data_IF_055178142971
#
_entry.id   IF_055178142971
#
_cell.length_a   1.000
_cell.length_b   1.000
_cell.length_c   1.000
_cell.angle_alpha   90.00
_cell.angle_beta   90.00
_cell.angle_gamma   90.00
#
_symmetry.space_group_name_H-M   'P 1'
#
loop_
_entity.id
_entity.type
_entity.pdbx_description
1 polymer ?
#
# COMPACT_ATOMS: atom_id res chain seq x y z
N UNK A 1 -56.65 29.53 6.24
CA UNK A 1 -56.75 28.40 5.59
C UNK A 1 -55.47 28.03 6.38
N UNK A 2 -56.16 27.44 7.30
CA UNK A 2 -55.05 26.78 8.22
C UNK A 2 -54.90 25.27 8.51
N UNK A 3 -54.05 24.13 8.08
CA UNK A 3 -53.73 22.99 7.99
C UNK A 3 -52.83 23.08 8.90
N UNK A 4 -53.38 22.07 10.01
CA UNK A 4 -52.43 21.20 11.09
C UNK A 4 -51.71 20.38 10.68
N UNK A 5 -51.05 20.07 11.76
CA UNK A 5 -49.57 18.97 11.52
C UNK A 5 -50.15 18.21 12.72
N UNK A 6 -50.38 16.67 12.28
CA UNK A 6 -50.70 15.74 13.14
C UNK A 6 -49.78 14.81 13.63
N UNK A 7 -48.91 15.06 15.16
CA UNK A 7 -47.95 13.93 15.52
C UNK A 7 -48.35 12.63 15.49
N UNK A 8 -47.70 11.97 14.86
CA UNK A 8 -48.33 10.02 15.58
C UNK A 8 -46.97 9.73 16.14
N UNK A 9 -47.18 9.81 17.15
CA UNK A 9 -46.08 8.42 18.25
C UNK A 9 -46.32 6.80 18.45
N UNK A 10 -45.30 6.33 17.56
CA UNK A 10 -45.28 4.75 17.76
C UNK A 10 -44.81 4.38 19.23
N UNK A 11 -45.50 3.75 20.01
CA UNK A 11 -44.93 3.25 21.40
C UNK A 11 -44.52 2.00 20.95
N UNK A 12 -43.12 2.14 21.58
CA UNK A 12 -42.47 0.62 21.22
C UNK A 12 -43.04 -0.34 22.78
N UNK A 13 -43.40 -1.54 22.44
CA UNK A 13 -43.69 -2.20 23.72
C UNK A 13 -42.45 -3.44 23.40
N UNK A 14 -41.48 -3.90 24.42
CA UNK A 14 -40.54 -4.88 24.25
C UNK A 14 -41.56 -6.06 24.79
N UNK A 15 -41.20 -7.57 24.14
CA UNK A 15 -42.08 -8.30 24.63
C UNK A 15 -40.42 -9.69 25.21
N UNK A 16 -40.97 -9.78 26.33
CA UNK A 16 -39.90 -10.94 26.86
C UNK A 16 -40.02 -12.05 26.31
N UNK A 17 -39.31 -12.75 25.60
CA UNK A 17 -39.11 -14.06 25.05
C UNK A 17 -38.48 -14.98 26.24
N UNK A 18 -38.88 -16.17 26.78
CA UNK A 18 -37.88 -16.95 27.54
C UNK A 18 -37.17 -17.87 26.45
N UNK A 19 -35.49 -18.04 27.25
CA UNK A 19 -34.71 -18.88 26.09
C UNK A 19 -34.88 -20.15 26.87
N UNK A 20 -34.82 -20.83 25.68
CA UNK A 20 -34.87 -22.82 25.60
C UNK A 20 -33.67 -23.28 25.66
N UNK A 21 -33.07 -23.65 26.13
CA UNK A 21 -32.46 -24.67 25.65
C UNK A 21 -32.95 -25.44 24.70
N UNK A 22 -31.59 -25.70 23.77
CA UNK A 22 -32.05 -26.72 22.76
C UNK A 22 -30.31 -26.88 22.36
N UNK A 23 -29.59 -27.99 22.96
CA UNK A 23 -28.32 -28.48 22.20
C UNK A 23 -28.92 -29.34 20.80
N UNK A 24 -27.32 -29.04 19.84
CA UNK A 24 -27.50 -29.70 18.47
C UNK A 24 -27.18 -31.11 18.71
N UNK A 25 -27.81 -32.44 18.12
CA UNK A 25 -27.36 -33.50 17.91
C UNK A 25 -26.56 -33.27 16.89
N UNK A 26 -25.10 -34.36 16.09
CA UNK A 26 -24.79 -34.58 14.89
C UNK A 26 -25.47 -34.93 13.92
N UNK A 27 -25.42 -34.90 12.79
CA UNK A 27 -26.30 -35.59 11.93
C UNK A 27 -25.58 -36.65 11.78
N UNK A 28 -25.95 -38.25 11.03
CA UNK A 28 -25.32 -39.58 10.85
C UNK A 28 -24.86 -39.59 10.06
N UNK A 29 -23.56 -39.93 9.52
CA UNK A 29 -22.83 -40.59 8.01
C UNK A 29 -23.67 -40.95 7.39
N UNK A 30 -23.91 -41.09 6.25
CA UNK A 30 -24.43 -41.64 5.03
C UNK A 30 -23.11 -41.32 3.84
N UNK A 31 -22.76 -42.98 4.23
CA UNK A 31 -21.75 -42.73 3.02
C UNK A 31 -22.62 -42.64 1.39
N UNK A 32 -22.18 -41.83 0.70
CA UNK A 32 -23.04 -42.10 -0.47
C UNK A 32 -21.65 -42.34 -1.54
N UNK A 33 -21.59 -43.45 -1.94
CA UNK A 33 -20.41 -43.71 -3.08
C UNK A 33 -20.89 -43.29 -4.41
N UNK A 34 -20.32 -42.25 -5.29
CA UNK A 34 -20.44 -41.48 -6.27
C UNK A 34 -18.95 -41.73 -6.85
N UNK A 35 -19.03 -42.62 -8.17
CA UNK A 35 -18.10 -43.17 -8.92
C UNK A 35 -18.12 -42.34 -10.00
N UNK A 36 -17.16 -41.42 -10.39
CA UNK A 36 -17.27 -40.49 -11.29
C UNK A 36 -15.45 -40.02 -11.54
N UNK A 37 -14.86 -40.84 -12.51
CA UNK A 37 -13.69 -40.54 -13.01
C UNK A 37 -12.89 -39.27 -13.47
N UNK A 38 -12.55 -37.97 -12.36
CA UNK A 38 -11.90 -37.10 -13.39
C UNK A 38 -10.41 -37.33 -12.86
N UNK A 39 -9.25 -37.77 -14.00
CA UNK A 39 -7.69 -37.29 -13.09
C UNK A 39 -7.56 -36.12 -13.16
N UNK A 40 -6.89 -35.76 -11.73
CA UNK A 40 -6.53 -34.37 -11.58
C UNK A 40 -4.85 -34.00 -12.84
N UNK A 41 -5.18 -33.58 -13.70
CA UNK A 41 -4.13 -32.82 -14.13
C UNK A 41 -3.04 -32.32 -13.38
N UNK A 42 -1.77 -33.34 -13.14
CA UNK A 42 -0.34 -32.58 -11.90
C UNK A 42 0.20 -31.57 -12.36
N UNK A 43 -0.33 -30.33 -11.88
CA UNK A 43 0.29 -29.38 -11.73
C UNK A 43 1.76 -29.86 -11.19
N UNK A 44 2.82 -28.86 -12.19
CA UNK A 44 4.05 -28.87 -11.95
C UNK A 44 4.57 -28.78 -10.30
N UNK A 45 5.43 -29.34 -9.65
CA UNK A 45 6.05 -28.71 -8.92
C UNK A 45 7.24 -28.25 -8.92
N UNK A 46 7.10 -27.28 -8.61
CA UNK A 46 8.41 -26.21 -8.51
C UNK A 46 8.08 -24.55 -8.32
N UNK A 47 6.78 -23.71 -8.51
CA UNK A 47 6.26 -22.72 -8.13
C UNK A 47 5.71 -23.02 -6.95
N UNK A 48 6.24 -22.50 -5.54
CA UNK A 48 5.75 -21.55 -4.09
C UNK A 48 4.58 -20.45 -5.08
N UNK A 49 3.63 -19.87 -5.01
CA UNK A 49 2.75 -18.87 -4.89
C UNK A 49 3.26 -17.88 -4.04
N UNK A 50 2.93 -16.43 -4.74
CA UNK A 50 3.67 -15.44 -4.03
C UNK A 50 3.47 -15.59 -2.51
N UNK A 51 1.72 -15.78 -2.21
CA UNK A 51 1.43 -16.11 -1.07
C UNK A 51 1.98 -17.24 -0.15
N UNK A 52 2.95 -18.25 -0.17
CA UNK A 52 3.20 -19.08 0.19
C UNK A 52 5.03 -18.76 0.05
N UNK A 53 5.46 -17.73 -0.32
CA UNK A 53 6.57 -17.16 -0.35
C UNK A 53 6.54 -15.90 0.65
N UNK A 54 5.62 -14.89 0.78
CA UNK A 54 5.36 -14.22 1.42
C UNK A 54 4.77 -14.90 2.94
N UNK A 55 4.36 -15.85 3.52
CA UNK A 55 4.68 -16.86 4.68
C UNK A 55 5.90 -17.55 4.53
N UNK A 56 6.51 -17.85 3.99
CA UNK A 56 7.97 -18.27 4.36
C UNK A 56 9.11 -16.89 4.54
N UNK A 57 8.42 -15.81 4.20
CA UNK A 57 9.65 -14.50 5.18
C UNK A 57 9.03 -13.99 6.36
N UNK A 58 7.83 -14.14 6.93
CA UNK A 58 7.00 -14.13 7.80
C UNK A 58 7.62 -15.38 8.80
N UNK A 59 7.40 -16.31 8.68
CA UNK A 59 8.70 -17.68 9.31
C UNK A 59 9.89 -17.30 10.06
N UNK A 60 10.29 -16.59 9.20
CA UNK A 60 11.72 -16.20 9.23
C UNK A 60 12.11 -15.27 10.36
N UNK A 61 11.19 -13.93 10.10
CA UNK A 61 11.20 -12.60 11.09
C UNK A 61 10.39 -13.08 12.36
N UNK A 62 9.86 -14.19 12.70
CA UNK A 62 8.94 -14.90 13.76
C UNK A 62 9.92 -15.12 14.74
N UNK A 63 10.93 -15.77 14.54
CA UNK A 63 11.58 -16.27 14.84
C UNK A 63 13.27 -15.54 15.58
N UNK A 64 13.21 -13.95 15.41
CA UNK A 64 14.31 -13.64 16.17
C UNK A 64 13.92 -13.04 17.29
N UNK A 65 14.43 -13.86 18.01
CA UNK A 65 14.22 -13.22 20.10
C UNK A 65 14.17 -12.12 20.06
N UNK A 66 13.44 -11.65 21.38
CA UNK A 66 13.35 -10.04 21.94
C UNK A 66 14.70 -9.92 22.29
N UNK A 67 15.89 -8.90 21.96
CA UNK A 67 16.47 -8.52 23.01
C UNK A 67 16.16 -7.43 24.31
N UNK A 68 16.74 -7.81 25.59
CA UNK A 68 16.31 -7.12 26.44
C UNK A 68 17.31 -5.49 26.36
N UNK A 69 16.48 -4.95 26.75
CA UNK A 69 16.07 -2.94 27.53
C UNK A 69 17.89 -2.86 27.65
N UNK A 70 18.89 -1.77 26.56
CA UNK A 70 19.93 -1.29 27.03
C UNK A 70 19.70 0.52 26.63
N UNK A 71 19.79 0.86 27.87
CA UNK A 71 19.84 2.22 27.98
C UNK A 71 20.75 3.11 27.03
N UNK A 72 20.20 3.90 26.25
CA UNK A 72 21.75 4.72 25.74
C UNK A 72 21.48 6.25 25.86
N UNK A 73 22.30 6.98 27.23
CA UNK A 73 23.01 7.52 27.09
C UNK A 73 22.74 8.91 26.30
N UNK A 74 22.21 10.04 25.61
CA UNK A 74 23.03 10.92 24.52
C UNK A 74 23.96 12.17 24.96
N UNK A 75 24.60 12.19 24.99
CA UNK A 75 25.56 12.92 24.97
C UNK A 75 25.51 14.64 24.46
N UNK A 76 25.23 15.48 24.91
CA UNK A 76 24.88 16.72 24.14
C UNK A 76 26.31 17.79 23.79
N UNK A 77 26.49 17.84 22.15
CA UNK A 77 27.07 18.57 21.35
C UNK A 77 26.40 19.99 21.12
N UNK A 78 27.32 21.31 21.28
CA UNK A 78 26.94 22.57 21.00
C UNK A 78 26.67 22.78 19.76
N UNK A 79 25.51 23.44 20.06
CA UNK A 79 25.10 24.12 19.03
C UNK A 79 25.67 25.94 18.52
N UNK A 80 26.52 25.89 17.62
CA UNK A 80 26.66 27.06 16.95
C UNK A 80 26.05 27.77 16.09
N UNK A 81 25.44 28.79 16.16
CA UNK A 81 24.36 29.96 16.01
C UNK A 81 24.91 30.38 15.02
N UNK A 82 24.79 30.01 13.59
CA UNK A 82 24.54 30.97 12.11
C UNK A 82 23.41 31.79 12.39
N UNK A 83 23.77 33.16 12.27
CA UNK A 83 22.40 34.36 11.84
C UNK A 83 22.28 34.42 10.77
N UNK A 84 21.87 33.04 9.91
CA UNK A 84 21.55 33.80 8.45
C UNK A 84 19.89 33.90 8.04
N UNK A 85 19.63 34.71 7.49
CA UNK A 85 18.44 35.39 7.26
C UNK A 85 17.45 34.35 6.58
N UNK A 86 16.44 34.42 7.54
CA UNK A 86 15.35 33.34 7.23
C UNK A 86 14.53 34.07 6.31
N UNK A 87 14.78 33.49 5.33
CA UNK A 87 13.69 33.60 4.02
C UNK A 87 13.11 31.98 4.09
N UNK A 88 11.92 32.63 5.28
CA UNK A 88 10.59 31.29 5.08
C UNK A 88 10.01 31.10 3.70
N UNK A 89 11.00 30.22 2.74
CA UNK A 89 10.43 30.04 1.61
C UNK A 89 9.15 29.19 1.76
N UNK A 90 8.23 29.98 1.17
CA UNK A 90 6.66 29.91 1.15
C UNK A 90 6.09 28.87 0.68
N UNK A 91 5.64 27.48 0.97
CA UNK A 91 5.76 26.17 0.60
C UNK A 91 4.75 26.45 -0.70
N UNK A 92 4.51 25.94 -1.52
CA UNK A 92 3.95 25.78 -3.15
C UNK A 92 2.88 25.14 -2.38
N UNK A 93 1.53 26.07 -2.91
CA UNK A 93 0.03 25.37 -2.66
C UNK A 93 -0.21 24.32 -3.31
N UNK A 94 -0.52 23.28 -3.07
CA UNK A 94 -1.07 22.38 -4.26
C UNK A 94 -1.88 22.33 -4.89
N UNK A 95 -2.12 22.19 -6.15
CA UNK A 95 -3.65 22.44 -7.09
C UNK A 95 -4.68 21.94 -7.03
N UNK A 96 -4.62 20.66 -6.08
CA UNK A 96 -5.41 19.71 -5.64
C UNK A 96 -5.01 19.02 -4.22
N UNK A 97 -5.96 19.16 -3.33
CA UNK A 97 -5.60 18.47 -1.94
C UNK A 97 -6.82 17.80 -1.65
N UNK A 98 -6.69 16.46 -1.79
CA UNK A 98 -7.99 15.73 -1.31
C UNK A 98 -7.38 14.51 -0.08
N UNK A 99 -8.39 14.20 0.75
CA UNK A 99 -8.22 13.42 1.71
C UNK A 99 -8.82 12.07 1.53
N UNK A 100 -8.46 10.70 0.86
CA UNK A 100 -8.87 9.73 1.05
C UNK A 100 -9.29 8.59 2.07
N UNK A 101 -10.29 7.57 2.05
CA UNK A 101 -9.92 6.88 2.94
C UNK A 101 -9.48 5.50 2.13
N UNK A 102 -8.54 4.56 2.27
CA UNK A 102 -8.09 3.39 1.73
C UNK A 102 -8.18 2.21 2.25
N UNK A 103 -8.94 1.02 2.76
CA UNK A 103 -8.73 -0.18 3.47
C UNK A 103 -7.32 -1.05 2.43
N UNK A 104 -6.25 -0.66 3.13
CA UNK A 104 -5.27 -1.72 3.11
C UNK A 104 -5.34 -2.95 3.38
N UNK A 105 -5.30 -3.71 2.21
CA UNK A 105 -4.63 -5.72 2.36
C UNK A 105 -3.71 -6.01 1.96
N UNK A 106 -3.15 -6.49 2.96
CA UNK A 106 -2.07 -7.33 2.70
C UNK A 106 -0.83 -6.48 2.65
N UNK A 107 -0.68 -5.44 3.27
CA UNK A 107 0.65 -4.45 3.08
C UNK A 107 0.91 -3.77 2.26
N UNK A 108 0.16 -3.77 1.21
CA UNK A 108 0.69 -3.08 -0.22
C UNK A 108 -1.10 -2.56 -0.79
N UNK A 109 -0.50 -1.21 -1.62
CA UNK A 109 -1.40 -0.85 -2.65
C UNK A 109 -0.69 -0.27 -3.45
N UNK A 110 -1.44 -0.04 -4.72
CA UNK A 110 -1.52 0.26 -6.12
C UNK A 110 -1.74 1.75 -6.75
N UNK A 111 -1.05 1.93 -7.19
CA UNK A 111 -1.39 3.36 -7.93
C UNK A 111 -1.25 3.21 -9.50
N UNK A 112 -2.75 3.48 -10.16
CA UNK A 112 -2.69 3.25 -11.48
C UNK A 112 -3.34 4.92 -12.35
N UNK A 113 -2.86 5.47 -13.27
CA UNK A 113 -3.35 6.04 -13.95
C UNK A 113 -4.50 5.77 -15.39
N UNK A 114 -4.99 5.04 -15.20
CA UNK A 114 -6.21 4.48 -16.33
C UNK A 114 -5.70 3.77 -17.37
N UNK A 115 -4.19 3.85 -17.83
CA UNK A 115 -3.62 3.03 -18.52
C UNK A 115 -2.83 1.92 -18.70
N UNK A 116 -2.82 1.30 -17.02
CA UNK A 116 -2.08 -0.23 -16.69
C UNK A 116 -3.19 -1.37 -17.06
N UNK A 117 -1.82 -2.18 -17.32
CA UNK A 117 -2.47 -3.60 -17.60
C UNK A 117 -2.46 -4.33 -15.82
N UNK A 118 -3.78 -4.73 -15.63
CA UNK A 118 -4.12 -5.31 -14.37
C UNK A 118 -3.36 -6.49 -14.45
N UNK A 119 -2.78 -7.06 -15.22
CA UNK A 119 -1.84 -8.40 -15.23
C UNK A 119 -0.68 -8.11 -14.94
N UNK A 120 -0.12 -6.94 -14.79
CA UNK A 120 1.42 -6.63 -14.20
C UNK A 120 1.50 -6.57 -13.09
N UNK A 121 0.43 -6.37 -12.17
CA UNK A 121 0.50 -5.73 -10.87
C UNK A 121 1.56 -7.11 -10.04
N UNK A 122 0.67 -8.56 -10.21
CA UNK A 122 1.55 -9.37 -9.85
C UNK A 122 3.33 -9.20 -9.75
N UNK A 123 3.47 -9.05 -11.22
CA UNK A 123 5.20 -8.89 -11.65
C UNK A 123 6.01 -7.59 -10.99
N UNK A 124 4.90 -6.80 -10.43
CA UNK A 124 5.88 -5.38 -9.81
C UNK A 124 5.66 -5.86 -8.27
N UNK A 125 4.69 -6.65 -7.56
CA UNK A 125 4.83 -6.85 -6.48
C UNK A 125 5.86 -7.71 -6.39
N UNK A 126 6.02 -8.49 -6.84
CA UNK A 126 7.29 -9.20 -6.63
C UNK A 126 8.69 -8.75 -6.84
N UNK A 127 8.74 -7.56 -7.49
CA UNK A 127 9.81 -6.42 -7.93
C UNK A 127 10.10 -5.68 -6.43
N UNK A 128 8.62 -5.37 -5.67
CA UNK A 128 8.66 -4.45 -4.79
C UNK A 128 9.21 -5.39 -3.45
N UNK A 129 8.76 -6.66 -3.30
CA UNK A 129 9.61 -7.27 -2.48
C UNK A 129 10.68 -7.78 -2.01
N UNK A 130 11.30 -7.73 -3.42
CA UNK A 130 12.42 -8.11 -3.48
C UNK A 130 13.92 -6.71 -3.01
N UNK A 131 13.14 -5.48 -3.99
CA UNK A 131 13.28 -3.92 -3.95
C UNK A 131 12.54 -2.99 -3.13
N UNK A 132 12.96 -3.04 -2.15
CA UNK A 132 11.79 -2.02 -1.12
C UNK A 132 12.02 -0.99 -1.26
N UNK A 133 10.92 0.30 -1.15
CA UNK A 133 9.41 -0.28 -0.96
C UNK A 133 8.73 0.04 -1.51
N UNK A 134 8.74 -0.25 -3.11
CA UNK A 134 8.18 0.20 -4.00
C UNK A 134 8.99 -0.24 -5.51
N UNK A 135 7.56 -0.70 -6.39
CA UNK A 135 8.02 -0.87 -7.97
C UNK A 135 7.34 -0.27 -9.20
N UNK A 136 7.42 0.16 -9.95
CA UNK A 136 6.55 0.66 -11.40
C UNK A 136 7.07 0.64 -12.53
N UNK A 137 6.04 0.63 -13.43
CA UNK A 137 6.55 0.55 -14.48
C UNK A 137 6.41 1.48 -15.50
N UNK A 138 5.61 2.84 -14.55
CA UNK A 138 5.33 3.94 -15.07
C UNK A 138 3.72 4.24 -15.72
N UNK A 139 3.02 3.41 -15.70
CA UNK A 139 1.80 2.92 -15.69
C UNK A 139 0.94 2.47 -14.55
N UNK A 140 1.81 1.61 -13.79
CA UNK A 140 1.49 1.06 -12.39
C UNK A 140 2.56 1.45 -11.66
N UNK A 141 2.30 1.58 -9.99
CA UNK A 141 3.20 1.50 -9.22
C UNK A 141 2.62 0.78 -7.92
N UNK A 142 3.06 -0.41 -7.60
CA UNK A 142 2.90 -1.04 -6.00
C UNK A 142 3.87 -0.41 -5.28
N UNK A 143 3.28 -0.04 -4.05
CA UNK A 143 3.86 0.67 -2.65
C UNK A 143 3.83 -0.59 -1.67
N UNK A 144 4.20 -0.83 -0.68
CA UNK A 144 4.64 -1.88 0.59
C UNK A 144 4.58 -0.71 1.38
N UNK A 145 3.26 -1.79 2.65
CA UNK A 145 3.28 -0.79 3.81
C UNK A 145 4.34 -1.69 4.69
N UNK A 146 4.98 -1.08 5.63
CA UNK A 146 5.62 -2.16 6.84
C UNK A 146 4.48 -2.83 7.67
N UNK A 147 3.38 -2.30 7.72
CA UNK A 147 2.32 -3.43 8.39
C UNK A 147 1.52 -4.06 6.88
N UNK A 148 1.37 -4.78 7.38
CA UNK A 148 0.81 -6.32 6.42
C UNK A 148 -0.75 -6.71 6.90
N UNK A 149 -1.10 -5.91 7.83
CA UNK A 149 -2.64 -6.27 8.23
C UNK A 149 -3.62 -5.67 7.58
N UNK A 150 -5.07 -5.81 8.15
CA UNK A 150 -5.89 -5.25 6.73
C UNK A 150 -6.44 -4.36 7.65
N UNK A 151 -6.73 -2.79 7.26
CA UNK A 151 -6.84 -1.23 8.23
C UNK A 151 -7.36 -0.49 7.28
N UNK A 152 -8.12 0.57 7.88
CA UNK A 152 -8.19 1.67 6.98
C UNK A 152 -6.94 2.81 7.04
N UNK A 153 -6.79 3.39 5.66
CA UNK A 153 -5.64 3.86 6.02
C UNK A 153 -6.12 5.35 5.29
N UNK A 154 -6.16 6.55 5.81
CA UNK A 154 -5.78 7.59 5.54
C UNK A 154 -5.11 7.79 4.34
N UNK A 155 -5.16 8.45 3.74
CA UNK A 155 -4.21 8.91 2.21
C UNK A 155 -3.98 10.38 2.19
N UNK A 156 -3.64 11.52 2.28
CA UNK A 156 -3.58 12.62 1.75
C UNK A 156 -2.98 12.89 0.26
N UNK A 157 -3.88 13.19 -0.81
CA UNK A 157 -3.25 13.35 -2.31
C UNK A 157 -3.36 14.92 -2.26
N UNK A 158 -2.21 15.16 -2.82
CA UNK A 158 -2.06 16.07 -3.32
C UNK A 158 -1.23 16.57 -4.56
N UNK A 159 -1.82 17.36 -5.48
CA UNK A 159 -1.08 17.52 -7.15
C UNK A 159 -0.66 19.08 -7.01
N UNK A 160 0.69 19.19 -7.44
CA UNK A 160 1.89 20.09 -7.57
C UNK A 160 2.20 20.84 -9.13
N UNK A 161 2.04 22.03 -9.59
CA UNK A 161 2.47 22.38 -10.48
C UNK A 161 4.42 22.52 -10.85
N UNK A 162 4.91 21.71 -9.63
CA UNK A 162 6.18 21.86 -9.60
C UNK A 162 6.46 21.01 -8.41
N UNK A 163 7.41 20.20 -8.52
CA UNK A 163 8.11 19.78 -7.17
C UNK A 163 8.58 20.31 -6.14
N UNK A 164 7.40 20.16 -4.78
CA UNK A 164 8.13 21.09 -3.44
C UNK A 164 8.99 21.01 -3.25
N UNK A 165 9.37 21.81 -2.13
CA UNK A 165 10.37 21.53 -1.38
C UNK A 165 10.21 20.18 -0.69
N UNK A 166 11.72 19.41 -0.07
CA UNK A 166 11.85 18.34 0.74
C UNK A 166 11.83 18.20 1.99
N UNK A 167 10.56 17.72 2.19
CA UNK A 167 9.78 17.22 3.89
C UNK A 167 10.49 15.69 4.24
N UNK A 168 11.16 15.25 3.82
CA UNK A 168 11.63 14.13 3.94
C UNK A 168 12.12 13.91 5.29
N UNK A 169 12.66 14.65 5.94
CA UNK A 169 12.64 14.37 7.89
C UNK A 169 12.02 13.87 8.41
N UNK A 170 10.44 14.28 7.62
CA UNK A 170 8.89 13.97 8.30
C UNK A 170 8.58 12.54 8.29
N UNK A 171 9.27 11.99 7.13
CA UNK A 171 8.73 10.91 6.90
C UNK A 171 9.77 9.90 7.26
N UNK A 172 9.02 8.18 7.71
CA UNK A 172 9.82 6.89 8.01
C UNK A 172 10.24 6.70 7.01
N UNK A 173 9.25 6.63 5.73
CA UNK A 173 9.17 5.66 4.39
C UNK A 173 8.71 6.97 3.23
N UNK A 174 9.94 7.05 2.35
CA UNK A 174 9.62 8.00 0.67
C UNK A 174 9.73 7.05 -0.07
N UNK A 175 9.33 6.76 -1.25
CA UNK A 175 9.23 6.93 -2.35
C UNK A 175 8.90 7.26 -3.31
N UNK A 176 10.18 7.21 -4.41
CA UNK A 176 9.30 8.02 -5.77
C UNK A 176 9.41 7.05 -6.99
N UNK A 177 8.29 7.20 -8.04
CA UNK A 177 8.56 6.79 -9.48
C UNK A 177 7.77 7.36 -10.62
N UNK A 178 7.60 7.35 -11.76
CA UNK A 178 6.53 7.56 -12.48
C UNK A 178 5.79 6.98 -13.00
N UNK A 179 4.56 7.70 -12.88
CA UNK A 179 3.41 7.34 -13.28
C UNK A 179 2.45 8.55 -14.06
N UNK A 180 1.96 7.58 -15.11
CA UNK A 180 1.40 8.26 -16.48
C UNK A 180 -0.01 8.29 -16.49
N UNK A 181 -1.17 9.22 -16.18
CA UNK A 181 -2.17 9.61 -15.82
C UNK A 181 -3.33 10.05 -17.04
N UNK A 182 -4.09 8.57 -17.99
CA UNK A 182 -4.21 8.55 -18.85
C UNK A 182 -5.48 10.06 -19.27
N UNK A 183 -5.80 9.69 -20.56
CA UNK A 183 -6.96 10.95 -20.66
C UNK A 183 -8.03 10.99 -20.12
N UNK A 184 -8.66 10.32 -19.16
CA UNK A 184 -9.80 10.53 -18.14
C UNK A 184 -9.53 11.23 -17.04
N UNK A 185 -8.30 11.58 -16.76
CA UNK A 185 -7.89 12.55 -15.86
C UNK A 185 -8.29 11.27 -14.31
N UNK A 186 -7.91 10.57 -14.62
CA UNK A 186 -8.23 9.90 -12.75
C UNK A 186 -6.66 9.07 -12.17
N UNK A 187 -6.18 9.42 -11.29
CA UNK A 187 -5.39 8.55 -10.35
C UNK A 187 -6.07 7.77 -9.56
N UNK A 188 -6.27 6.33 -9.94
CA UNK A 188 -6.95 4.74 -9.49
C UNK A 188 -5.89 4.50 -8.02
N UNK A 189 -6.47 4.43 -6.69
CA UNK A 189 -5.61 3.85 -5.62
C UNK A 189 -6.27 2.83 -5.06
N UNK A 190 -5.82 1.45 -5.65
CA UNK A 190 -6.16 0.25 -4.94
C UNK A 190 -5.52 -0.93 -4.02
N UNK A 191 -6.07 -1.57 -3.41
CA UNK A 191 -5.94 -2.48 -2.47
C UNK A 191 -6.40 -3.58 -2.42
N UNK A 192 -5.72 -5.02 -3.42
CA UNK A 192 -6.22 -6.00 -4.19
C UNK A 192 -7.48 -6.43 -3.84
N UNK A 193 -8.34 -6.64 -2.47
CA UNK A 193 -9.26 -7.02 -2.30
C UNK A 193 -10.66 -5.74 -1.85
N UNK A 194 -10.25 -4.85 -1.90
CA UNK A 194 -11.46 -3.57 -2.06
C UNK A 194 -11.40 -3.02 -2.99
N UNK A 195 -12.73 -1.76 -3.14
CA UNK A 195 -12.66 -0.98 -4.19
C UNK A 195 -12.08 -0.12 -4.23
N UNK A 196 -11.52 -0.06 -5.30
CA UNK A 196 -10.41 1.48 -5.71
C UNK A 196 -11.46 2.61 -5.19
N UNK A 197 -10.14 3.63 -4.86
CA UNK A 197 -10.50 5.06 -4.65
C UNK A 197 -9.76 6.04 -5.96
N UNK A 198 -10.70 7.04 -6.33
CA UNK A 198 -10.44 7.60 -7.50
C UNK A 198 -10.62 9.25 -7.11
N UNK A 199 -9.26 9.76 -7.36
CA UNK A 199 -8.69 10.82 -7.36
C UNK A 199 -8.64 11.69 -8.59
N UNK A 200 -9.14 12.91 -9.09
CA UNK A 200 -9.08 13.76 -10.54
C UNK A 200 -8.00 14.54 -10.63
N UNK A 201 -7.14 14.22 -11.24
CA UNK A 201 -5.49 14.05 -11.34
C UNK A 201 -5.62 14.34 -13.35
N UNK A 202 -5.55 15.83 -13.81
CA UNK A 202 -5.00 15.71 -15.31
C UNK A 202 -4.42 14.97 -15.94
N UNK A 203 -4.44 14.53 -17.09
CA UNK A 203 -3.78 13.93 -18.15
C UNK A 203 -2.20 14.24 -18.10
N UNK A 204 -1.06 12.92 -17.77
CA UNK A 204 0.28 13.50 -17.78
C UNK A 204 1.21 12.98 -17.43
N UNK A 205 2.31 12.71 -17.57
CA UNK A 205 3.42 12.28 -16.68
C UNK A 205 3.57 12.99 -15.88
N UNK A 206 3.54 12.07 -14.37
CA UNK A 206 3.97 12.71 -13.33
C UNK A 206 5.30 12.21 -12.60
N UNK A 207 6.15 12.95 -11.51
CA UNK A 207 6.41 12.02 -10.61
C UNK A 207 5.85 11.91 -9.44
N UNK A 208 5.84 10.73 -9.00
CA UNK A 208 4.90 10.76 -7.70
C UNK A 208 5.74 10.01 -6.75
N UNK A 209 5.60 10.87 -5.54
CA UNK A 209 6.04 10.69 -4.58
C UNK A 209 4.83 10.30 -3.05
N UNK A 210 5.26 9.09 -3.11
CA UNK A 210 4.51 8.03 -1.90
C UNK A 210 5.26 8.35 -0.30
N UNK A 211 4.89 8.85 0.24
CA UNK A 211 5.16 9.08 2.17
C UNK A 211 4.72 8.59 2.78
N UNK A 212 5.50 7.60 3.91
CA UNK A 212 4.35 7.00 4.88
C UNK A 212 5.02 7.40 6.71
N UNK A 213 4.45 7.11 7.19
CA UNK A 213 4.79 7.40 8.84
C UNK A 213 3.93 7.06 10.03
N UNK A 214 4.34 7.00 11.40
CA UNK A 214 3.51 5.97 12.23
C UNK A 214 4.12 4.52 12.07
N UNK A 215 4.54 3.66 11.61
CA UNK A 215 5.17 2.71 11.80
C UNK A 215 5.51 2.08 13.13
N UNK A 216 5.09 1.20 13.70
CA UNK A 216 5.38 0.64 15.14
C UNK A 216 5.61 -0.68 14.98
N UNK A 217 5.79 -1.51 14.03
CA UNK A 217 6.33 -2.88 13.46
C UNK A 217 6.44 -3.37 12.34
N UNK A 218 6.81 -4.51 12.07
CA UNK A 218 7.03 -4.69 10.76
C UNK A 218 5.27 -6.15 11.18
N UNK A 219 4.83 -6.35 10.29
CA UNK A 219 3.31 -7.20 9.70
C UNK A 219 2.10 -6.62 11.22
N UNK A 220 2.00 -7.20 12.39
CA UNK A 220 0.64 -6.87 12.84
C UNK A 220 1.06 -5.67 13.65
N UNK A 221 0.15 -4.35 13.71
CA UNK A 221 0.50 -3.66 14.59
C UNK A 221 0.36 -3.06 15.85
N UNK A 222 -0.61 -4.09 16.22
CA UNK A 222 -1.39 -4.47 17.59
C UNK A 222 -2.45 -3.98 17.64
N UNK A 223 -3.28 -3.34 16.24
CA UNK A 223 -4.24 -2.75 16.80
C UNK A 223 -5.14 -2.65 14.64
N UNK A 224 -5.87 -2.43 14.31
CA UNK A 224 -6.48 -2.16 13.59
C UNK A 224 -6.70 -0.82 12.33
N UNK A 225 -6.20 -0.16 13.55
CA UNK A 225 -6.34 1.57 13.46
C UNK A 225 -4.90 1.96 13.88
N UNK A 226 -3.99 1.78 13.27
CA UNK A 226 -2.64 2.10 13.25
C UNK A 226 -2.92 3.45 12.92
N UNK A 227 -1.80 4.33 13.86
CA UNK A 227 -2.02 5.76 13.36
C UNK A 227 -1.06 6.10 12.41
N UNK A 228 -0.94 5.38 11.27
CA UNK A 228 -0.18 5.47 10.03
C UNK A 228 -0.91 6.51 9.39
N UNK A 229 -0.03 7.71 8.82
CA UNK A 229 -0.32 8.56 7.90
C UNK A 229 0.48 8.26 6.38
N UNK A 230 -0.50 8.62 5.45
CA UNK A 230 0.25 8.35 4.26
C UNK A 230 -0.29 9.41 3.58
N UNK A 231 0.94 9.74 2.37
CA UNK A 231 1.09 10.66 1.57
C UNK A 231 1.17 10.47 -0.20
N UNK A 232 0.51 11.29 -0.59
CA UNK A 232 0.98 11.03 -2.33
C UNK A 232 0.70 12.24 -2.64
N UNK A 233 2.37 12.70 -3.31
CA UNK A 233 1.95 13.94 -4.31
C UNK A 233 2.68 13.53 -5.15
N UNK A 234 1.79 14.17 -6.25
CA UNK A 234 2.04 14.54 -7.85
C UNK A 234 2.49 16.06 -7.92
N UNK A 235 3.40 15.41 -8.83
CA UNK A 235 3.79 16.94 -9.73
C UNK A 235 4.80 16.61 -11.05
N UNK A 236 4.41 17.29 -12.03
CA UNK A 236 5.00 16.98 -13.60
C UNK A 236 6.12 16.22 -13.40
N UNK A 237 6.29 16.11 -14.10
CA UNK A 237 8.25 14.96 -14.62
C UNK A 237 8.93 16.66 -15.02
N UNK A 238 9.91 17.25 -14.78
CA UNK A 238 10.78 17.89 -15.57
C UNK A 238 11.81 17.29 -16.21
N UNK A 239 12.03 16.11 -16.37
CA UNK A 239 12.75 14.84 -16.49
C UNK A 239 13.85 14.37 -15.30
N UNK A 240 13.47 15.19 -14.40
CA UNK A 240 14.41 14.40 -13.57
C UNK A 240 14.05 13.01 -12.98
N UNK A 241 15.09 12.55 -12.81
CA UNK A 241 14.62 11.23 -12.38
C UNK A 241 13.94 10.64 -10.62
N UNK A 242 13.69 9.95 -10.10
CA UNK A 242 12.69 9.66 -8.71
C UNK A 242 14.45 9.35 -7.92
N UNK A 243 13.94 9.92 -6.95
CA UNK A 243 15.27 9.92 -5.96
C UNK A 243 15.20 8.44 -4.92
N UNK A 244 16.77 8.23 -4.76
CA UNK A 244 16.42 6.95 -3.73
C UNK A 244 15.46 7.09 -2.83
N UNK A 245 15.13 5.48 -2.89
CA UNK A 245 14.05 5.64 -1.22
C UNK A 245 14.25 5.47 -0.02
N UNK A 246 13.71 6.34 0.79
CA UNK A 246 13.75 6.32 2.16
C UNK A 246 13.21 4.85 2.73
N UNK A 247 13.67 4.01 3.41
CA UNK A 247 13.16 2.82 3.90
C UNK A 247 12.64 3.12 5.02
N UNK A 248 11.98 2.32 5.86
CA UNK A 248 12.12 2.66 7.61
C UNK A 248 12.68 1.94 7.98
N UNK A 249 13.70 2.35 9.01
CA UNK A 249 14.55 1.35 9.90
C UNK A 249 13.69 1.11 11.00
N UNK A 250 13.26 0.16 11.35
CA UNK A 250 12.81 -0.63 12.98
C UNK A 250 13.59 -0.27 13.74
N UNK A 251 12.87 -0.31 14.80
CA UNK A 251 13.72 -0.07 15.88
C UNK A 251 13.94 -0.91 16.50
N UNK A 252 15.23 -1.24 16.88
CA UNK A 252 15.84 -2.61 17.53
C UNK A 252 16.61 -3.73 16.49
N UNK A 253 15.91 -3.28 15.05
CA UNK A 253 16.05 -5.10 14.24
C UNK A 253 16.38 -4.47 12.62
N UNK A 254 16.49 -2.77 12.57
CA UNK A 254 17.20 -2.40 11.06
C UNK A 254 16.09 -2.18 9.70
N UNK A 255 16.83 -1.57 8.89
CA UNK A 255 15.92 -1.70 7.71
C UNK A 255 16.23 -3.27 7.02
N UNK A 256 14.97 -3.61 6.70
CA UNK A 256 14.92 -5.13 5.83
C UNK A 256 15.65 -5.04 4.65
N UNK A 257 16.99 -5.96 4.60
CA UNK A 257 17.42 -6.83 3.44
C UNK A 257 16.93 -6.67 2.12
N UNK A 258 17.70 -5.98 1.22
CA UNK A 258 16.74 -6.63 0.31
C UNK A 258 17.22 -7.99 -0.42
N UNK A 259 16.19 -8.59 -1.19
CA UNK A 259 16.63 -10.22 -1.94
C UNK A 259 17.15 -10.08 -2.95
N UNK A 260 18.64 -10.01 -3.02
CA UNK A 260 19.23 -10.47 -4.14
C UNK A 260 18.65 -11.52 -5.50
N UNK A 261 18.01 -10.40 -6.60
CA UNK A 261 17.12 -11.06 -7.86
C UNK A 261 18.28 -11.74 -8.45
N UNK A 262 18.51 -12.76 -8.75
CA UNK A 262 19.11 -13.60 -9.74
C UNK A 262 19.25 -12.60 -10.39
N UNK A 263 20.72 -12.51 -11.39
CA UNK A 263 20.79 -12.28 -12.44
C UNK A 263 19.69 -12.87 -13.99
N UNK A 264 19.27 -14.13 -13.84
CA UNK A 264 18.82 -14.84 -14.90
C UNK A 264 17.26 -14.20 -15.18
N UNK A 265 17.03 -14.08 -13.71
CA UNK A 265 15.56 -12.84 -13.89
C UNK A 265 15.52 -11.85 -13.89
N UNK A 266 16.42 -10.68 -13.98
CA UNK A 266 17.11 -9.58 -13.99
C UNK A 266 16.72 -9.41 -15.95
N UNK A 267 17.08 -10.37 -16.81
CA UNK A 267 17.80 -10.77 -18.47
C UNK A 267 16.33 -10.37 -18.53
N UNK A 268 15.86 -11.73 -18.28
CA UNK A 268 13.91 -11.84 -18.51
C UNK A 268 13.43 -10.94 -18.33
N UNK A 269 13.49 -10.20 -17.56
CA UNK A 269 12.58 -8.51 -17.57
C UNK A 269 13.03 -7.74 -18.09
N UNK A 270 14.16 -7.18 -18.66
CA UNK A 270 14.34 -6.13 -19.40
C UNK A 270 14.21 -6.43 -20.92
N UNK A 271 13.94 -7.85 -21.41
CA UNK A 271 13.46 -8.06 -22.69
C UNK A 271 11.69 -7.92 -22.70
N UNK A 272 11.14 -7.75 -21.54
CA UNK A 272 9.87 -7.56 -21.31
C UNK A 272 9.87 -5.88 -21.55
N UNK A 273 10.42 -5.35 -21.31
CA UNK A 273 10.55 -4.05 -21.12
C UNK A 273 10.54 -3.17 -22.68
N UNK A 274 11.50 -3.47 -23.32
CA UNK A 274 12.08 -3.66 -24.62
C UNK A 274 10.79 -4.03 -25.76
N UNK A 275 9.81 -4.66 -25.32
CA UNK A 275 9.12 -5.20 -26.04
C UNK A 275 7.50 -4.77 -26.37
N UNK A 276 7.38 -4.00 -25.01
CA UNK A 276 6.23 -2.69 -24.81
C UNK A 276 6.09 -1.94 -25.85
N UNK A 277 7.57 -1.06 -25.95
CA UNK A 277 8.18 -0.33 -26.57
C UNK A 277 7.83 -0.05 -28.47
N UNK A 278 7.55 -1.04 -29.07
CA UNK A 278 7.31 -0.83 -30.10
C UNK A 278 6.40 -1.20 -30.73
N UNK A 279 5.03 -1.23 -30.64
CA UNK A 279 3.83 -1.56 -31.20
C UNK A 279 2.60 -0.76 -31.29
N UNK A 280 3.37 0.13 -32.20
CA UNK A 280 2.22 1.32 -32.62
C UNK A 280 2.96 2.28 -33.69
N UNK A 281 3.47 2.00 -34.71
CA UNK A 281 3.18 2.13 -36.50
C UNK A 281 2.81 1.54 -37.19
N UNK A 282 1.49 1.14 -37.72
CA UNK A 282 0.73 1.00 -38.95
C UNK A 282 -0.95 1.56 -38.89
#
# INVERSE_FOLDING_TARGET
MTLLLGETSLQYRPETGTQSDFAPTPPDDHELTLDAGFEPVRQPRGLLSAHERLRAVHRQNGALGRPANAAATIAAREVTTWHGTSMTEQMPTPSVSERVILAMDHGQFVLRGGLGDLDNEFSLLEQALATQPNAGDGLTMVVLSPHQNNFEMPIDVEVFAARPPDDNADWQQICEDILRIGPEGVLQIDSSTMSPVDVQVLPGEYLVQVSGRGFVNYGWPGTTTPDDEWRIRLFPTDGTSPRPAVRWDMPGYGIPDDVEQTPAESESFRRRRAAVGHGSAR
#
